data_IF_643362105821
#
_entry.id   IF_643362105821
#
_cell.length_a   1.000
_cell.length_b   1.000
_cell.length_c   1.000
_cell.angle_alpha   90.00
_cell.angle_beta   90.00
_cell.angle_gamma   90.00
#
_symmetry.space_group_name_H-M   'P 1'
#
loop_
_entity.id
_entity.type
_entity.pdbx_description
1 polymer ?
#
# COMPACT_ATOMS: atom_id res chain seq x y z
N UNK A 1 11.82 -41.19 -4.79
CA UNK A 1 10.54 -41.09 -3.64
C UNK A 1 11.35 -39.49 -3.07
N UNK A 2 10.18 -38.87 -3.58
CA UNK A 2 10.82 -37.17 -2.90
C UNK A 2 10.55 -37.65 -1.83
N UNK A 3 10.60 -36.77 -0.64
CA UNK A 3 10.40 -36.62 0.99
C UNK A 3 9.49 -35.19 1.05
N UNK A 4 8.23 -35.09 1.41
CA UNK A 4 7.78 -33.70 1.31
C UNK A 4 8.20 -33.44 2.77
N UNK A 5 8.86 -32.61 2.87
CA UNK A 5 9.40 -31.67 4.20
C UNK A 5 8.34 -30.95 4.81
N UNK A 6 7.79 -30.97 5.67
CA UNK A 6 6.72 -30.77 6.60
C UNK A 6 6.72 -28.89 7.05
N UNK A 7 5.62 -28.26 6.49
CA UNK A 7 6.15 -26.98 6.56
C UNK A 7 5.55 -26.29 8.35
N UNK A 8 5.88 -25.97 8.83
CA UNK A 8 5.31 -25.80 10.12
C UNK A 8 4.94 -24.44 10.52
N UNK A 9 3.38 -24.49 10.25
CA UNK A 9 3.09 -23.01 10.62
C UNK A 9 2.79 -23.03 12.10
N UNK A 10 3.36 -22.25 12.74
CA UNK A 10 3.43 -21.75 14.03
C UNK A 10 4.44 -20.15 13.81
N UNK A 11 3.15 -19.05 13.87
CA UNK A 11 3.73 -17.70 13.74
C UNK A 11 1.98 -17.39 14.11
N UNK A 12 2.08 -17.69 15.56
CA UNK A 12 0.71 -16.92 16.89
C UNK A 12 1.46 -15.26 16.40
N UNK A 13 0.51 -14.55 16.27
CA UNK A 13 0.51 -13.11 16.08
C UNK A 13 -0.11 -12.87 17.35
N UNK A 14 0.60 -13.06 18.54
CA UNK A 14 0.23 -12.81 19.81
C UNK A 14 0.17 -11.01 19.84
N UNK A 15 -1.46 -10.43 19.68
CA UNK A 15 -1.94 -9.38 20.26
C UNK A 15 -2.06 -8.61 21.50
N UNK A 16 -0.89 -7.86 21.98
CA UNK A 16 -0.65 -7.60 23.35
C UNK A 16 -1.79 -7.04 24.36
N UNK A 17 -2.51 -8.03 24.44
CA UNK A 17 -4.20 -7.15 25.39
C UNK A 17 -3.08 -5.78 26.50
N UNK A 18 -4.43 -5.20 26.59
CA UNK A 18 -4.14 -3.75 26.89
C UNK A 18 -4.32 -4.18 28.64
N UNK A 19 -3.32 -4.74 29.38
CA UNK A 19 -3.18 -4.86 30.58
C UNK A 19 -3.11 -4.24 31.96
N UNK A 20 -4.46 -3.34 32.44
CA UNK A 20 -4.75 -2.91 33.55
C UNK A 20 -3.46 -2.33 34.12
N UNK A 21 -3.66 -0.55 34.53
CA UNK A 21 -3.33 0.32 35.50
C UNK A 21 -3.42 -0.94 36.62
N UNK A 22 -2.49 -1.10 37.70
CA UNK A 22 -2.68 -1.41 39.36
C UNK A 22 -1.76 -0.67 39.95
N UNK A 23 -2.42 0.45 40.76
CA UNK A 23 -1.82 0.78 41.41
C UNK A 23 -1.16 -0.12 42.81
N UNK A 24 0.15 0.05 43.54
CA UNK A 24 1.12 -0.09 44.14
C UNK A 24 2.32 -0.04 43.70
N UNK A 25 2.46 1.17 44.85
CA UNK A 25 3.97 1.51 45.00
C UNK A 25 4.64 0.64 46.24
N UNK A 26 6.01 0.12 44.70
CA UNK A 26 6.58 -0.42 46.04
C UNK A 26 8.03 -0.46 45.03
N UNK A 27 9.47 0.40 45.59
CA UNK A 27 10.64 0.59 44.85
C UNK A 27 11.20 -0.13 44.13
N UNK A 28 10.72 -0.33 42.80
CA UNK A 28 11.37 -1.09 41.99
C UNK A 28 12.63 -0.26 41.38
N UNK A 29 13.87 -0.35 41.31
CA UNK A 29 14.80 0.16 40.75
C UNK A 29 14.13 -0.16 39.01
N UNK A 30 13.72 0.08 38.61
CA UNK A 30 13.54 -0.02 36.96
C UNK A 30 14.90 -0.22 36.47
N UNK A 31 14.98 -1.21 35.84
CA UNK A 31 16.73 -1.91 35.35
C UNK A 31 16.91 -1.12 34.54
N UNK A 32 18.14 -0.60 34.35
CA UNK A 32 19.15 0.34 33.29
C UNK A 32 18.32 -0.04 31.69
N UNK A 33 18.68 -1.55 31.50
CA UNK A 33 17.90 -2.04 29.96
C UNK A 33 16.66 -1.71 29.81
N UNK A 34 15.55 -1.68 30.69
CA UNK A 34 14.10 -1.14 30.58
C UNK A 34 13.97 0.34 30.05
N UNK A 35 14.98 1.40 30.61
CA UNK A 35 14.77 2.14 30.76
C UNK A 35 15.22 2.73 29.36
N UNK A 36 16.78 2.22 29.38
CA UNK A 36 17.13 2.60 27.59
C UNK A 36 16.28 1.76 26.70
N UNK A 37 15.58 1.09 26.16
CA UNK A 37 14.58 0.15 25.72
C UNK A 37 12.83 1.22 25.29
N UNK A 38 12.70 1.98 26.77
CA UNK A 38 11.62 2.87 26.56
C UNK A 38 11.89 4.42 25.79
N UNK A 39 13.40 4.37 26.14
CA UNK A 39 13.80 5.38 25.77
C UNK A 39 14.09 5.84 24.27
N UNK A 40 14.50 4.77 24.13
CA UNK A 40 14.93 4.10 22.37
C UNK A 40 13.83 4.16 21.59
N UNK A 41 12.87 3.34 22.07
CA UNK A 41 11.53 3.31 21.07
C UNK A 41 11.11 4.85 21.19
N UNK A 42 10.81 5.60 22.37
CA UNK A 42 10.30 7.39 21.98
C UNK A 42 10.77 7.92 21.11
N UNK A 43 12.51 7.63 21.37
CA UNK A 43 13.41 8.27 20.08
C UNK A 43 13.33 8.03 18.76
N UNK A 44 13.26 6.66 18.16
CA UNK A 44 12.58 6.67 17.65
C UNK A 44 11.49 6.78 16.25
N UNK A 45 10.29 7.10 17.49
CA UNK A 45 8.84 7.56 17.01
C UNK A 45 8.74 8.92 16.56
N UNK A 46 9.73 9.81 17.10
CA UNK A 46 9.80 10.97 17.25
C UNK A 46 10.32 11.59 15.84
N UNK A 47 11.70 10.93 15.63
CA UNK A 47 12.32 10.92 14.30
C UNK A 47 11.38 10.52 13.14
N UNK A 48 10.56 9.66 12.96
CA UNK A 48 9.62 8.82 12.35
C UNK A 48 8.36 9.97 12.10
N UNK A 49 7.85 10.51 12.74
CA UNK A 49 7.14 12.01 12.61
C UNK A 49 7.07 12.99 12.28
N UNK A 50 8.70 13.06 12.17
CA UNK A 50 9.84 14.18 12.23
C UNK A 50 9.83 14.14 10.29
N UNK A 51 9.62 13.10 9.74
CA UNK A 51 10.25 12.38 8.67
C UNK A 51 8.71 12.65 7.97
N UNK A 52 7.91 11.92 8.78
CA UNK A 52 6.81 12.06 8.15
C UNK A 52 5.99 13.47 7.54
N UNK A 53 6.29 14.26 8.37
CA UNK A 53 5.89 15.62 8.55
C UNK A 53 6.81 16.33 7.25
N UNK A 54 7.92 16.50 7.65
CA UNK A 54 8.98 16.65 6.41
C UNK A 54 8.22 16.28 4.58
N UNK A 55 7.93 15.06 4.99
CA UNK A 55 7.33 14.64 3.39
C UNK A 55 6.15 15.67 3.18
N UNK A 56 5.00 15.17 4.32
CA UNK A 56 4.08 15.40 4.03
C UNK A 56 3.41 16.75 3.61
N UNK A 57 4.28 17.66 4.07
CA UNK A 57 4.36 19.57 3.70
C UNK A 57 5.26 19.64 2.54
N UNK A 58 5.78 18.80 2.06
CA UNK A 58 6.36 18.97 0.64
C UNK A 58 5.29 19.70 -0.60
N UNK A 59 6.46 20.51 -1.20
CA UNK A 59 5.23 20.50 -2.86
C UNK A 59 5.16 20.09 -3.05
N UNK A 60 6.31 18.70 -3.82
CA UNK A 60 5.70 17.70 -4.75
C UNK A 60 4.93 16.28 -3.62
N UNK A 61 4.08 16.15 -2.46
CA UNK A 61 3.72 15.34 -2.00
C UNK A 61 2.49 15.24 -2.51
N UNK A 62 1.51 16.07 -3.06
CA UNK A 62 0.58 16.00 -3.68
C UNK A 62 0.45 15.23 -5.14
N UNK A 63 1.81 15.15 -6.15
CA UNK A 63 2.20 14.88 -7.29
C UNK A 63 2.32 13.31 -7.13
N UNK A 64 2.97 13.21 -6.02
CA UNK A 64 3.87 11.63 -5.39
C UNK A 64 2.35 11.01 -4.95
N UNK A 65 1.31 11.76 -3.92
CA UNK A 65 0.22 10.97 -3.94
C UNK A 65 -1.00 10.31 -4.63
N UNK A 66 -0.69 11.55 -5.89
CA UNK A 66 -1.35 10.96 -7.20
C UNK A 66 -1.11 9.35 -7.92
N UNK A 67 0.17 10.01 -7.97
CA UNK A 67 0.86 8.63 -8.98
C UNK A 67 1.12 7.49 -8.36
N UNK A 68 0.75 7.23 -7.13
CA UNK A 68 0.83 5.90 -5.86
C UNK A 68 -0.58 5.87 -5.80
N UNK A 69 -1.53 6.77 -5.88
CA UNK A 69 -3.08 6.20 -5.95
C UNK A 69 -3.34 5.46 -7.54
N UNK A 70 -2.77 6.22 -8.60
CA UNK A 70 -2.63 5.99 -9.80
C UNK A 70 -2.38 4.35 -10.10
N UNK A 71 -1.12 3.59 -8.86
CA UNK A 71 -0.62 2.32 -9.06
C UNK A 71 -2.00 1.71 -8.60
N UNK A 72 -2.43 1.84 -7.71
CA UNK A 72 -3.25 1.45 -6.74
C UNK A 72 -4.85 0.99 -7.59
N UNK A 73 -4.93 1.97 -8.68
CA UNK A 73 -6.86 1.72 -9.19
C UNK A 73 -6.52 0.45 -10.38
N UNK A 74 -4.93 0.43 -10.75
CA UNK A 74 -4.53 -0.80 -11.55
C UNK A 74 -5.09 -1.81 -11.16
N UNK A 75 -6.17 -2.69 -11.62
CA UNK A 75 -7.23 -4.10 -11.17
C UNK A 75 -7.71 -3.98 -10.23
N UNK A 76 -7.66 -2.25 -9.84
CA UNK A 76 -8.88 -2.93 -8.29
C UNK A 76 -10.28 -3.05 -8.86
N UNK A 77 -10.79 -3.16 -8.33
CA UNK A 77 -12.63 -3.02 -8.19
C UNK A 77 -13.35 -1.79 -8.23
N UNK A 78 -14.55 -1.71 -9.13
CA UNK A 78 -14.72 -0.05 -9.11
C UNK A 78 -15.26 0.98 -7.54
N UNK A 79 -15.45 -0.04 -6.72
CA UNK A 79 -16.22 0.32 -5.32
C UNK A 79 -14.31 1.29 -4.40
N UNK A 80 -13.33 0.20 -5.02
CA UNK A 80 -12.10 0.58 -4.23
C UNK A 80 -11.46 1.86 -5.22
N UNK A 81 -11.51 1.93 -6.74
CA UNK A 81 -11.56 3.07 -7.58
C UNK A 81 -11.75 4.38 -6.77
N UNK A 82 -13.56 4.18 -6.66
CA UNK A 82 -14.13 5.21 -6.50
C UNK A 82 -13.90 6.01 -5.00
N UNK A 83 -13.42 5.21 -3.66
CA UNK A 83 -12.81 5.75 -2.81
C UNK A 83 -11.43 6.31 -2.92
N UNK A 84 -10.74 5.49 -3.79
CA UNK A 84 -9.80 6.77 -4.34
C UNK A 84 -9.65 7.77 -4.84
N UNK A 85 -10.59 8.08 -5.86
CA UNK A 85 -11.01 9.11 -6.52
C UNK A 85 -11.20 9.96 -5.30
N UNK A 86 -11.89 10.07 -4.42
CA UNK A 86 -12.06 11.09 -3.40
C UNK A 86 -11.35 11.36 -2.96
N UNK A 87 -10.45 10.48 -2.75
CA UNK A 87 -9.15 10.91 -1.70
C UNK A 87 -8.08 12.14 -3.05
N UNK A 88 -7.82 11.38 -4.19
CA UNK A 88 -7.54 12.46 -5.13
C UNK A 88 -8.41 13.49 -5.00
N UNK A 89 -9.33 13.34 -5.10
CA UNK A 89 -10.16 14.91 -4.96
C UNK A 89 -10.07 15.86 -3.56
N UNK A 90 -9.66 14.98 -2.42
CA UNK A 90 -9.79 15.88 -1.39
C UNK A 90 -8.32 16.33 -1.44
N UNK A 91 -7.08 15.61 -2.29
CA UNK A 91 -5.68 16.34 -2.06
C UNK A 91 -5.76 17.57 -2.92
N UNK A 92 -6.50 17.57 -4.08
CA UNK A 92 -6.97 18.92 -5.02
C UNK A 92 -7.55 19.72 -4.28
N UNK A 93 -8.33 19.47 -3.51
CA UNK A 93 -9.19 20.32 -2.54
C UNK A 93 -7.89 21.01 -1.57
N UNK A 94 -7.52 20.31 -1.02
CA UNK A 94 -6.34 21.01 0.19
C UNK A 94 -5.46 21.61 -0.55
N UNK A 95 -4.29 21.36 -1.66
CA UNK A 95 -3.96 22.14 -2.44
C UNK A 95 -4.26 23.83 -3.10
N UNK A 96 -5.90 23.21 -3.38
CA UNK A 96 -6.44 25.05 -4.04
C UNK A 96 -5.92 25.99 -2.78
N UNK A 97 -6.49 25.10 -1.67
CA UNK A 97 -7.07 25.86 -0.17
C UNK A 97 -5.81 26.83 0.39
N UNK A 98 -4.55 25.92 0.26
CA UNK A 98 -3.41 26.61 0.76
C UNK A 98 -2.59 27.01 -0.35
N UNK A 99 -3.10 27.12 -1.79
CA UNK A 99 -2.49 27.75 -2.52
C UNK A 99 -2.77 29.19 -2.91
N UNK A 100 -3.69 29.46 -1.61
CA UNK A 100 -4.23 31.05 -1.49
C UNK A 100 -3.78 31.79 -0.63
N UNK A 101 -2.47 31.16 0.35
CA UNK A 101 -2.00 31.93 0.98
C UNK A 101 -0.13 31.92 0.93
N UNK A 102 0.30 32.61 -0.01
CA UNK A 102 1.90 33.38 -0.53
C UNK A 102 3.08 31.84 0.09
N UNK A 103 2.45 30.59 -0.40
CA UNK A 103 3.13 29.71 -0.87
C UNK A 103 4.72 29.55 -1.69
N UNK A 104 4.49 30.75 -2.47
CA UNK A 104 5.54 30.93 -3.33
C UNK A 104 6.99 31.48 -2.52
N UNK A 105 7.10 31.20 -1.18
CA UNK A 105 8.34 32.11 -1.02
C UNK A 105 8.13 31.05 0.97
N UNK A 106 7.77 30.05 0.55
CA UNK A 106 7.99 28.95 2.11
C UNK A 106 9.75 28.67 1.55
N UNK A 107 10.74 28.53 2.78
CA UNK A 107 11.80 27.98 1.96
C UNK A 107 11.74 26.71 1.29
N UNK A 108 11.86 26.28 0.38
CA UNK A 108 12.53 25.16 -0.42
C UNK A 108 13.77 24.41 0.99
N UNK A 109 13.36 23.46 1.75
CA UNK A 109 14.18 23.04 2.07
C UNK A 109 15.32 23.00 1.80
N UNK A 110 16.23 23.57 2.18
CA UNK A 110 17.64 23.52 1.76
C UNK A 110 18.14 22.11 0.92
N UNK A 111 17.13 21.14 1.32
CA UNK A 111 17.55 19.53 1.27
C UNK A 111 17.37 19.05 0.17
N UNK A 112 18.16 18.71 -1.06
CA UNK A 112 18.07 18.84 -2.27
C UNK A 112 18.00 17.19 -2.23
N UNK A 113 18.45 16.23 -1.42
CA UNK A 113 17.92 15.13 -1.32
C UNK A 113 16.64 14.80 -0.91
N UNK A 114 15.84 15.41 -0.43
CA UNK A 114 14.51 15.13 -0.22
C UNK A 114 13.77 15.45 -1.21
N UNK A 115 14.10 16.46 -2.24
CA UNK A 115 13.45 17.08 -3.62
C UNK A 115 14.20 15.59 -4.72
N UNK A 116 15.29 15.25 -4.92
CA UNK A 116 15.76 13.84 -5.65
C UNK A 116 14.99 12.99 -4.99
N UNK A 117 14.65 12.44 -4.51
CA UNK A 117 13.79 11.64 -3.41
C UNK A 117 12.43 11.83 -4.05
N UNK A 118 11.71 12.94 -4.06
CA UNK A 118 10.51 13.08 -4.47
C UNK A 118 9.95 12.55 -5.51
N UNK A 119 11.22 13.36 -6.80
CA UNK A 119 10.96 12.97 -7.72
C UNK A 119 11.23 11.85 -8.56
N UNK A 120 12.37 11.12 -7.78
CA UNK A 120 12.56 9.61 -8.38
C UNK A 120 11.59 8.32 -7.73
N UNK A 121 10.77 8.96 -6.58
CA UNK A 121 9.84 8.17 -6.44
C UNK A 121 8.54 8.23 -7.24
N UNK A 122 8.57 9.49 -7.42
CA UNK A 122 7.52 10.03 -8.76
C UNK A 122 7.41 8.63 -9.78
N UNK A 123 8.30 8.92 -10.41
CA UNK A 123 9.48 8.14 -11.56
C UNK A 123 9.31 6.71 -11.60
N UNK A 124 9.57 6.10 -10.27
CA UNK A 124 9.41 4.76 -9.57
C UNK A 124 7.84 4.42 -9.78
N UNK A 125 7.24 4.97 -9.61
CA UNK A 125 5.66 4.83 -9.12
C UNK A 125 5.04 4.72 -10.17
N UNK A 126 5.59 6.17 -11.46
CA UNK A 126 5.26 6.13 -12.83
C UNK A 126 5.08 4.49 -13.57
N UNK A 127 6.42 4.23 -13.60
CA UNK A 127 6.99 2.99 -14.14
C UNK A 127 6.09 1.66 -14.01
N UNK A 128 6.24 1.86 -12.09
CA UNK A 128 5.31 0.31 -11.60
C UNK A 128 3.78 0.35 -12.59
N UNK A 129 3.48 2.06 -12.18
CA UNK A 129 1.69 1.59 -13.23
C UNK A 129 2.34 0.71 -14.24
N UNK A 130 2.68 0.93 -15.03
CA UNK A 130 2.96 0.70 -16.46
C UNK A 130 3.10 -1.04 -16.59
N UNK A 131 4.13 -1.38 -15.51
CA UNK A 131 4.36 -3.19 -15.68
C UNK A 131 3.15 -3.27 -14.67
N UNK A 132 2.27 -2.90 -13.79
CA UNK A 132 1.16 -3.04 -13.53
C UNK A 132 0.12 -3.40 -14.32
N UNK A 133 -0.02 -2.12 -14.98
CA UNK A 133 -1.24 -2.08 -15.76
C UNK A 133 -0.35 -3.04 -17.11
N UNK A 134 0.37 -3.51 -17.70
CA UNK A 134 0.63 -4.73 -18.78
C UNK A 134 1.04 -6.14 -17.96
N UNK A 135 1.05 -6.26 -16.98
CA UNK A 135 1.33 -7.51 -16.40
C UNK A 135 -0.36 -8.03 -16.30
N UNK A 136 -1.66 -7.32 -15.58
CA UNK A 136 -2.96 -7.75 -15.67
C UNK A 136 -3.26 -7.15 -16.54
N UNK A 137 -3.27 -7.33 -17.89
CA UNK A 137 -3.52 -6.95 -19.29
C UNK A 137 -3.57 -8.63 -19.95
N UNK A 138 -1.66 -8.80 -19.46
CA UNK A 138 -1.47 -10.40 -20.06
C UNK A 138 -2.15 -11.32 -19.15
N UNK A 139 -1.90 -11.30 -17.86
CA UNK A 139 -3.17 -12.13 -16.90
C UNK A 139 -4.87 -12.49 -17.33
N UNK A 140 -5.43 -11.27 -17.17
CA UNK A 140 -6.55 -11.32 -18.17
C UNK A 140 -6.58 -11.71 -19.29
N UNK A 141 -6.02 -11.39 -20.28
CA UNK A 141 -6.10 -12.33 -21.56
C UNK A 141 -5.73 -13.39 -21.63
N UNK A 142 -4.82 -14.10 -20.99
CA UNK A 142 -4.53 -15.34 -20.48
C UNK A 142 -5.42 -16.36 -20.04
N UNK A 143 -6.38 -15.77 -18.93
CA UNK A 143 -7.48 -16.11 -18.13
C UNK A 143 -9.06 -16.12 -19.26
N UNK A 144 -9.39 -15.18 -20.22
CA UNK A 144 -10.12 -14.80 -20.94
C UNK A 144 -10.27 -16.29 -22.25
N UNK A 145 -9.15 -16.67 -22.21
CA UNK A 145 -8.66 -17.45 -24.03
C UNK A 145 -8.18 -18.88 -23.31
N UNK A 146 -8.29 -19.75 -21.59
CA UNK A 146 -8.61 -20.21 -20.59
C UNK A 146 -10.23 -20.73 -20.48
N UNK A 147 -10.62 -19.39 -20.46
CA UNK A 147 -11.95 -19.61 -20.24
C UNK A 147 -12.84 -19.70 -21.29
N UNK A 148 -12.39 -19.29 -22.75
CA UNK A 148 -12.77 -19.54 -24.26
C UNK A 148 -12.96 -21.22 -24.27
N UNK A 149 -11.49 -21.62 -24.09
CA UNK A 149 -11.59 -22.62 -24.64
C UNK A 149 -12.04 -23.77 -23.65
N UNK A 150 -12.84 -23.27 -22.16
CA UNK A 150 -13.31 -24.62 -21.56
C UNK A 150 -14.31 -24.27 -22.10
N UNK A 151 -15.52 -22.76 -22.19
CA UNK A 151 -16.46 -22.95 -22.60
C UNK A 151 -16.59 -23.79 -24.22
N UNK A 152 -15.98 -23.61 -24.82
CA UNK A 152 -16.42 -24.11 -26.18
C UNK A 152 -16.23 -25.97 -25.91
N UNK A 153 -15.53 -26.59 -24.98
CA UNK A 153 -15.26 -28.08 -24.35
C UNK A 153 -16.52 -28.27 -24.03
N UNK A 154 -17.16 -27.48 -23.03
CA UNK A 154 -18.41 -27.50 -22.37
C UNK A 154 -20.22 -27.57 -23.49
N UNK A 155 -19.69 -26.88 -24.68
CA UNK A 155 -20.66 -27.10 -26.14
C UNK A 155 -20.86 -28.10 -26.59
N UNK A 156 -19.40 -28.58 -26.73
CA UNK A 156 -19.40 -29.16 -27.23
C UNK A 156 -19.43 -30.96 -27.01
N UNK A 157 -19.30 -31.05 -25.69
CA UNK A 157 -20.17 -32.06 -25.08
C UNK A 157 -22.01 -32.37 -25.27
N UNK A 158 -22.10 -31.09 -25.05
CA UNK A 158 -23.85 -31.19 -25.21
C UNK A 158 -24.31 -31.52 -26.36
N UNK A 159 -23.88 -31.07 -27.49
CA UNK A 159 -24.16 -31.60 -29.15
C UNK A 159 -24.50 -33.13 -29.11
N UNK A 160 -23.22 -33.35 -28.47
CA UNK A 160 -23.16 -35.43 -28.47
C UNK A 160 -23.93 -36.32 -28.33
N UNK A 161 -25.03 -35.86 -27.44
CA UNK A 161 -26.09 -36.48 -26.78
C UNK A 161 -27.73 -36.02 -27.56
N UNK A 162 -27.70 -35.46 -28.60
CA UNK A 162 -29.10 -35.76 -29.61
C UNK A 162 -28.93 -35.44 -31.04
N UNK A 163 -27.98 -36.34 -30.81
CA UNK A 163 -28.26 -36.92 -32.37
C UNK A 163 -28.43 -38.78 -32.46
N UNK A 164 -29.08 -39.34 -31.59
CA UNK A 164 -29.52 -40.97 -31.55
C UNK A 164 -31.01 -41.06 -30.94
N UNK A 165 -32.04 -40.04 -31.58
CA UNK A 165 -33.31 -40.51 -31.90
C UNK A 165 -34.21 -40.22 -33.38
N UNK A 166 -34.67 -41.59 -34.30
CA UNK A 166 -35.55 -41.39 -35.09
C UNK A 166 -35.08 -40.78 -36.71
#
# INVERSE_FOLDING_TARGET
MYEFGGYSDDHDFEWPAAEEFSDGSDGNIMSSEVFSVVVDTCSNLQEEDQKKNIISSHLLYPKLLLTYIDCHKVGAPPEIVNMLDKIAQENDLHRRSSSSSTALNQPITDDSELDDFMVTYCDVLAKLKLDLGRSFNEATTFLNDIQTQLTNLSTTTNTSVDSSEF
#
